data_IF_720232122672
#
_entry.id   IF_720232122672
#
_cell.length_a   1.000
_cell.length_b   1.000
_cell.length_c   1.000
_cell.angle_alpha   90.00
_cell.angle_beta   90.00
_cell.angle_gamma   90.00
#
_symmetry.space_group_name_H-M   'P 1'
#
loop_
_entity.id
_entity.type
_entity.pdbx_description
1 polymer ?
#
# COMPACT_ATOMS: atom_id res chain seq x y z
N UNK A 1 -13.99 1.04 14.30
CA UNK A 1 -15.05 1.47 14.43
C UNK A 1 -15.50 2.92 13.85
N UNK A 2 -16.37 2.95 13.30
CA UNK A 2 -16.93 3.75 12.57
C UNK A 2 -17.03 5.23 13.82
N UNK A 3 -16.10 6.34 13.93
CA UNK A 3 -16.49 7.27 14.94
C UNK A 3 -17.52 8.06 14.56
N UNK A 4 -17.94 8.94 13.47
CA UNK A 4 -19.24 9.38 12.89
C UNK A 4 -19.55 8.74 11.85
N UNK A 5 -20.63 8.78 11.55
CA UNK A 5 -21.44 7.88 10.44
C UNK A 5 -21.14 8.88 9.30
N UNK A 6 -21.79 10.26 9.78
CA UNK A 6 -22.27 11.09 8.49
C UNK A 6 -20.72 11.96 8.04
N UNK A 7 -19.65 12.23 9.09
CA UNK A 7 -18.24 12.60 8.48
C UNK A 7 -17.98 10.78 7.71
N UNK A 8 -17.90 10.12 7.66
CA UNK A 8 -17.24 9.00 7.13
C UNK A 8 -17.96 9.04 5.25
N UNK A 9 -19.06 9.12 5.95
CA UNK A 9 -20.04 9.16 4.09
C UNK A 9 -20.00 10.48 3.45
N UNK A 10 -19.75 11.66 4.15
CA UNK A 10 -18.97 12.77 3.42
C UNK A 10 -17.83 12.92 2.94
N UNK A 11 -16.91 12.03 3.14
CA UNK A 11 -15.95 12.27 3.44
C UNK A 11 -15.30 10.78 1.95
N UNK A 12 -16.15 9.83 2.03
CA UNK A 12 -16.37 8.88 0.76
C UNK A 12 -16.77 9.54 -0.37
N UNK A 13 -17.79 10.13 -0.21
CA UNK A 13 -18.74 10.91 -1.09
C UNK A 13 -17.64 11.68 -1.92
N UNK A 14 -16.33 12.39 -1.08
CA UNK A 14 -16.28 13.54 -1.54
C UNK A 14 -14.88 12.64 -2.46
N UNK A 15 -14.59 11.58 -2.10
CA UNK A 15 -13.39 10.83 -2.65
C UNK A 15 -13.99 10.22 -3.44
N UNK A 16 -14.92 9.50 -3.38
CA UNK A 16 -15.60 8.69 -5.09
C UNK A 16 -15.88 10.25 -6.16
N UNK A 17 -16.22 11.30 -5.58
CA UNK A 17 -16.33 12.42 -6.91
C UNK A 17 -15.05 12.64 -7.36
N UNK A 18 -13.79 12.95 -6.58
CA UNK A 18 -12.55 13.34 -7.02
C UNK A 18 -11.79 11.91 -8.18
N UNK A 19 -12.33 10.61 -7.29
CA UNK A 19 -11.94 9.49 -7.96
C UNK A 19 -12.63 9.82 -9.32
N UNK A 20 -14.04 9.28 -9.53
CA UNK A 20 -14.87 9.72 -11.13
C UNK A 20 -14.50 10.91 -11.62
N UNK A 21 -14.14 12.29 -11.03
CA UNK A 21 -14.05 13.41 -12.28
C UNK A 21 -12.78 13.86 -12.15
N UNK A 22 -12.06 13.48 -11.48
CA UNK A 22 -10.50 13.55 -11.70
C UNK A 22 -9.40 13.00 -12.11
N UNK A 23 -9.59 11.69 -11.03
CA UNK A 23 -8.14 10.46 -11.52
C UNK A 23 -8.44 9.46 -12.09
N UNK A 24 -10.12 8.90 -12.87
CA UNK A 24 -10.34 8.21 -13.35
C UNK A 24 -9.59 8.77 -15.28
N UNK A 25 -10.40 10.29 -15.36
CA UNK A 25 -9.99 10.76 -17.06
C UNK A 25 -7.88 11.38 -17.04
N UNK A 26 -7.84 10.67 -15.97
CA UNK A 26 -6.07 11.35 -15.95
C UNK A 26 -5.12 9.57 -15.79
N UNK A 27 -6.09 8.61 -15.79
CA UNK A 27 -5.30 7.45 -15.57
C UNK A 27 -4.33 7.45 -16.74
N UNK A 28 -4.73 7.56 -17.88
CA UNK A 28 -3.53 7.44 -19.42
C UNK A 28 -2.47 8.29 -19.03
N UNK A 29 -2.70 9.72 -18.69
CA UNK A 29 -1.99 10.70 -18.81
C UNK A 29 -1.03 10.46 -17.75
N UNK A 30 -1.20 9.51 -17.03
CA UNK A 30 -0.31 9.43 -15.26
C UNK A 30 0.56 7.99 -16.16
N UNK A 31 -0.23 6.65 -16.87
CA UNK A 31 0.71 5.62 -16.99
C UNK A 31 1.66 5.88 -18.19
N UNK A 32 1.30 7.10 -18.99
CA UNK A 32 2.56 7.90 -19.93
C UNK A 32 3.32 8.24 -19.31
N UNK A 33 2.81 9.48 -18.64
CA UNK A 33 4.57 10.18 -17.65
C UNK A 33 5.02 9.71 -17.20
N UNK A 34 4.61 8.31 -16.34
CA UNK A 34 5.38 7.38 -15.48
C UNK A 34 5.39 8.22 -13.79
N UNK A 35 4.75 9.44 -13.70
CA UNK A 35 4.36 10.49 -12.30
C UNK A 35 3.01 10.44 -12.41
N UNK A 36 2.46 11.14 -10.67
CA UNK A 36 1.25 11.81 -11.04
C UNK A 36 1.46 13.07 -11.20
N UNK A 37 0.33 13.26 -12.31
CA UNK A 37 0.05 14.94 -12.50
C UNK A 37 0.75 15.64 -11.63
N UNK A 38 1.08 17.01 -11.52
CA UNK A 38 1.53 18.28 -10.51
C UNK A 38 0.26 18.73 -9.67
N UNK A 39 -1.07 18.77 -10.42
CA UNK A 39 -2.15 19.67 -10.13
C UNK A 39 -3.07 18.39 -9.14
N UNK A 40 -2.70 17.34 -9.77
CA UNK A 40 -3.78 16.22 -8.80
C UNK A 40 -3.11 16.14 -7.93
N UNK A 41 -1.79 16.13 -7.51
CA UNK A 41 -0.95 15.77 -6.43
C UNK A 41 -1.03 16.99 -5.39
N UNK A 42 -1.70 18.39 -5.94
CA UNK A 42 -2.14 19.18 -5.05
C UNK A 42 -3.29 19.15 -4.45
N UNK A 43 -4.24 18.79 -5.56
CA UNK A 43 -5.76 18.60 -5.16
C UNK A 43 -5.63 17.33 -4.02
N UNK A 44 -4.74 16.18 -4.11
CA UNK A 44 -4.72 15.13 -3.25
C UNK A 44 -4.45 15.95 -1.57
N UNK A 45 -3.37 16.53 -1.40
CA UNK A 45 -3.10 17.46 -0.62
C UNK A 45 -3.93 18.43 -0.01
N UNK A 46 -4.99 19.06 -0.83
CA UNK A 46 -5.79 20.11 -0.28
C UNK A 46 -7.47 19.02 0.53
N UNK A 47 -7.03 17.80 -0.47
CA UNK A 47 -8.19 16.87 0.24
C UNK A 47 -7.95 16.33 1.71
N UNK A 48 -6.99 16.51 2.06
CA UNK A 48 -6.09 16.49 3.52
C UNK A 48 -5.30 14.36 3.07
N UNK A 49 -5.47 13.82 1.86
CA UNK A 49 -5.73 12.47 1.60
C UNK A 49 -4.16 12.28 2.07
N UNK A 50 -2.60 12.83 2.36
CA UNK A 50 -1.57 12.49 2.95
C UNK A 50 -1.83 12.40 4.63
N UNK A 51 -3.37 12.79 4.91
CA UNK A 51 -2.92 12.92 6.89
C UNK A 51 -3.79 11.47 7.09
N UNK A 52 -5.09 10.78 6.61
CA UNK A 52 -5.71 9.86 6.68
C UNK A 52 -5.12 9.23 7.72
N UNK A 53 -4.46 8.51 7.78
CA UNK A 53 -3.87 7.74 9.33
C UNK A 53 -3.29 8.16 10.23
N UNK A 54 -2.74 9.94 10.50
CA UNK A 54 -2.07 10.45 11.18
C UNK A 54 -3.11 10.80 12.10
N UNK A 55 -2.47 10.79 13.65
CA UNK A 55 -3.40 11.53 14.39
C UNK A 55 -3.65 12.63 14.55
N UNK A 56 -5.20 13.27 14.38
CA UNK A 56 -5.35 14.70 14.51
C UNK A 56 -4.75 15.99 15.18
N UNK A 57 -4.13 15.67 16.26
CA UNK A 57 -3.24 15.91 16.90
C UNK A 57 -1.72 16.84 16.16
N UNK A 58 -1.80 15.52 15.03
CA UNK A 58 -0.16 15.89 14.51
C UNK A 58 -1.18 16.85 12.58
N UNK A 59 -2.34 17.26 12.58
CA UNK A 59 -3.01 17.66 11.70
C UNK A 59 -3.36 16.82 10.42
N UNK A 60 -3.42 15.39 10.97
CA UNK A 60 -4.09 14.20 10.13
C UNK A 60 -5.97 13.91 10.56
N UNK A 61 -5.95 13.15 10.19
CA UNK A 61 -7.41 12.75 9.88
C UNK A 61 -7.59 11.64 11.33
N UNK A 62 -6.76 11.12 11.50
CA UNK A 62 -6.77 9.89 12.57
C UNK A 62 -7.68 8.22 12.14
N UNK A 63 -8.46 8.36 11.16
CA UNK A 63 -9.19 6.95 10.53
C UNK A 63 -8.53 6.09 11.38
N UNK A 64 -9.69 5.39 12.07
CA UNK A 64 -10.05 3.90 12.42
C UNK A 64 -9.90 3.01 11.65
N UNK A 65 -9.65 1.75 11.07
CA UNK A 65 -9.41 0.47 10.23
C UNK A 65 -10.80 0.42 9.57
N UNK A 66 -11.64 1.02 10.13
CA UNK A 66 -13.33 0.70 9.52
C UNK A 66 -13.23 1.84 8.44
N UNK A 67 -12.86 2.75 9.06
CA UNK A 67 -13.30 4.01 7.82
C UNK A 67 -11.77 4.01 7.16
N UNK A 68 -10.79 3.54 7.14
CA UNK A 68 -9.82 3.71 6.13
C UNK A 68 -10.20 2.76 5.05
N UNK A 69 -10.28 1.85 5.61
CA UNK A 69 -11.55 0.32 4.39
C UNK A 69 -11.80 0.82 3.73
N UNK A 70 -12.83 1.80 4.22
CA UNK A 70 -14.03 2.36 3.33
C UNK A 70 -13.12 3.49 2.46
N UNK A 71 -12.78 4.32 2.86
CA UNK A 71 -11.99 5.02 1.84
C UNK A 71 -10.69 4.69 1.17
N UNK A 72 -9.84 4.13 1.47
CA UNK A 72 -9.27 2.49 0.49
C UNK A 72 -10.31 1.91 -1.06
N UNK A 73 -11.43 1.84 -0.37
CA UNK A 73 -12.17 0.75 -1.43
C UNK A 73 -12.99 2.19 -2.48
N UNK A 74 -13.11 3.40 -2.29
CA UNK A 74 -13.65 4.39 -2.81
C UNK A 74 -12.04 5.16 -3.93
N UNK A 75 -10.85 5.00 -3.28
CA UNK A 75 -9.70 5.36 -3.71
C UNK A 75 -9.45 3.78 -4.81
N UNK A 76 -9.31 2.76 -4.68
CA UNK A 76 -9.94 1.75 -5.41
C UNK A 76 -10.72 2.00 -6.88
N UNK A 77 -11.50 2.47 -6.95
CA UNK A 77 -11.84 2.83 -8.26
C UNK A 77 -10.93 3.43 -9.33
N UNK A 78 -10.16 3.37 -9.05
CA UNK A 78 -8.77 4.39 -10.34
C UNK A 78 -7.71 3.13 -10.37
N UNK A 79 -7.07 3.63 -11.15
CA UNK A 79 -5.41 2.49 -10.87
C UNK A 79 -4.69 3.04 -9.73
N UNK A 80 -4.37 1.82 -8.95
CA UNK A 80 -3.67 2.04 -7.50
C UNK A 80 -2.51 2.80 -8.06
N UNK A 81 -1.69 2.92 -8.85
CA UNK A 81 -0.93 4.11 -9.26
C UNK A 81 -1.19 5.00 -8.16
N UNK A 82 -2.52 5.95 -8.32
CA UNK A 82 -2.50 7.41 -7.59
C UNK A 82 -2.73 7.03 -6.23
N UNK A 83 -2.93 6.19 -5.75
CA UNK A 83 -2.97 5.46 -4.50
C UNK A 83 -1.49 5.59 -4.23
N UNK A 84 -0.55 5.15 -4.38
CA UNK A 84 0.70 4.51 -3.89
C UNK A 84 1.42 5.98 -3.41
N UNK A 85 1.38 7.16 -3.84
CA UNK A 85 2.29 8.32 -3.06
C UNK A 85 1.32 8.27 -1.93
N UNK A 86 0.19 8.78 -1.72
CA UNK A 86 -0.32 9.05 -0.19
C UNK A 86 -0.30 7.81 0.34
N UNK A 87 -0.87 6.33 0.01
CA UNK A 87 -1.09 5.44 0.47
C UNK A 87 0.47 4.62 1.28
N UNK A 88 1.27 5.13 0.51
CA UNK A 88 2.77 4.56 1.28
C UNK A 88 3.13 5.66 2.43
N UNK A 89 2.94 7.09 1.93
CA UNK A 89 2.78 8.41 3.19
C UNK A 89 2.33 7.73 4.22
N UNK A 90 1.34 7.75 4.13
CA UNK A 90 0.02 7.44 5.56
C UNK A 90 -0.04 6.06 6.46
N UNK A 91 0.96 5.18 5.18
CA UNK A 91 0.50 3.50 6.17
C UNK A 91 2.25 3.45 6.29
N UNK A 92 2.99 2.61 5.46
CA UNK A 92 4.34 2.26 6.16
C UNK A 92 5.45 2.95 5.72
N UNK A 93 5.25 4.22 5.60
CA UNK A 93 5.98 5.93 5.64
C UNK A 93 6.13 6.46 7.24
N UNK A 94 4.39 6.20 7.69
CA UNK A 94 4.66 7.21 8.44
C UNK A 94 4.41 6.56 9.90
N UNK A 95 3.29 5.73 9.83
CA UNK A 95 3.24 4.56 10.94
C UNK A 95 4.25 4.26 12.20
N UNK A 96 5.45 3.81 11.52
CA UNK A 96 6.12 3.56 12.85
C UNK A 96 6.54 4.27 13.72
N UNK A 97 6.63 6.19 13.25
CA UNK A 97 6.87 7.09 13.98
C UNK A 97 5.38 7.29 15.11
N UNK A 98 4.58 7.20 14.04
CA UNK A 98 3.32 6.89 14.77
C UNK A 98 3.24 6.06 15.88
N UNK A 99 3.31 4.94 15.91
CA UNK A 99 3.68 4.00 16.80
C UNK A 99 4.87 3.81 17.87
N UNK A 100 5.71 4.31 17.21
CA UNK A 100 6.72 3.75 18.13
C UNK A 100 7.49 5.29 18.22
N UNK A 101 7.52 6.27 17.54
CA UNK A 101 8.61 7.77 17.40
C UNK A 101 8.28 8.29 19.18
N UNK A 102 9.48 8.99 19.48
CA UNK A 102 9.24 10.44 20.54
C UNK A 102 8.46 10.91 20.12
N UNK A 103 7.92 11.95 21.12
CA UNK A 103 7.02 13.03 21.14
C UNK A 103 8.15 14.12 20.27
N UNK A 104 8.85 14.48 20.13
CA UNK A 104 9.61 15.43 19.70
C UNK A 104 9.88 15.04 17.89
N UNK A 105 9.93 13.67 17.83
CA UNK A 105 10.12 12.96 15.86
C UNK A 105 8.10 12.93 15.89
N UNK A 106 7.55 12.55 16.48
CA UNK A 106 6.22 13.16 16.19
C UNK A 106 5.82 14.62 15.48
N UNK A 107 5.99 15.67 16.68
CA UNK A 107 5.54 16.64 15.92
C UNK A 107 7.05 17.47 14.96
N UNK A 108 7.83 16.55 15.20
CA UNK A 108 8.90 17.25 13.79
C UNK A 108 8.41 16.92 12.46
N UNK A 109 7.98 15.41 12.33
CA UNK A 109 8.07 14.68 11.32
C UNK A 109 6.16 15.03 10.75
N UNK A 110 5.26 14.10 12.14
CA UNK A 110 3.88 13.79 11.31
C UNK A 110 3.44 15.08 10.59
N UNK A 111 3.28 16.33 11.11
CA UNK A 111 2.48 17.49 10.34
C UNK A 111 2.72 17.73 9.26
N UNK A 112 3.87 17.00 8.65
CA UNK A 112 4.77 17.37 7.48
C UNK A 112 4.04 16.64 6.40
N UNK A 113 3.92 15.10 6.57
CA UNK A 113 3.22 13.69 6.38
C UNK A 113 2.04 14.09 5.92
N UNK A 114 1.58 15.12 7.30
CA UNK A 114 -0.15 14.75 6.87
C UNK A 114 -0.74 16.17 5.70
N UNK A 115 0.26 17.17 5.62
CA UNK A 115 -0.11 17.89 4.68
C UNK A 115 0.56 17.61 3.33
N UNK A 116 1.25 16.64 3.35
CA UNK A 116 1.89 16.14 2.22
C UNK A 116 2.97 17.19 1.78
N UNK A 117 3.39 18.05 2.54
CA UNK A 117 4.88 18.98 2.32
C UNK A 117 6.14 17.83 2.13
N UNK A 118 5.96 16.57 2.65
CA UNK A 118 6.81 15.99 3.22
C UNK A 118 6.44 14.03 2.92
N UNK A 119 6.96 13.79 1.62
CA UNK A 119 6.60 12.23 1.22
C UNK A 119 7.88 11.61 2.02
N UNK A 120 7.40 10.62 2.73
CA UNK A 120 8.33 9.22 3.49
C UNK A 120 8.05 8.03 2.63
N UNK A 121 9.25 7.03 2.68
CA UNK A 121 9.53 5.61 2.52
C UNK A 121 9.90 4.81 3.39
N UNK A 122 9.53 3.60 2.89
CA UNK A 122 10.09 2.48 3.68
C UNK A 122 10.43 1.26 3.33
N UNK A 123 12.18 1.54 3.79
CA UNK A 123 13.09 0.88 3.15
C UNK A 123 13.33 -0.43 3.94
N UNK A 124 13.02 -1.73 3.66
CA UNK A 124 13.01 -2.78 4.55
C UNK A 124 13.89 -3.42 3.66
N UNK A 125 13.48 -3.99 1.72
CA UNK A 125 13.40 -4.61 1.23
C UNK A 125 15.10 -4.57 0.92
N UNK A 126 15.83 -5.54 0.37
CA UNK A 126 17.48 -5.59 -0.14
C UNK A 126 17.11 -6.32 -1.43
N UNK A 127 18.68 -5.90 -2.31
CA UNK A 127 18.41 -7.13 -3.19
C UNK A 127 18.49 -8.65 -2.83
N UNK A 128 19.37 -9.19 -1.74
CA UNK A 128 18.89 -10.19 -1.36
C UNK A 128 18.18 -10.89 -0.28
N UNK A 129 17.20 -9.82 0.33
CA UNK A 129 16.26 -9.68 1.35
C UNK A 129 14.65 -9.31 0.90
N UNK A 130 13.85 -10.14 0.61
CA UNK A 130 12.86 -9.93 0.45
C UNK A 130 11.42 -10.52 0.89
N UNK A 131 11.14 -11.83 0.92
CA UNK A 131 10.46 -12.63 1.66
C UNK A 131 10.82 -13.22 3.09
N UNK A 132 12.41 -12.95 2.76
CA UNK A 132 13.11 -13.09 4.47
C UNK A 132 13.82 -12.28 4.53
N UNK A 133 12.41 -10.88 5.30
CA UNK A 133 13.22 -9.83 5.69
C UNK A 133 13.91 -9.49 6.67
N UNK A 134 14.48 -10.41 7.66
CA UNK A 134 15.03 -10.68 8.69
C UNK A 134 16.31 -10.72 8.50
N UNK A 135 16.68 -11.06 7.12
CA UNK A 135 17.83 -11.84 7.01
C UNK A 135 18.32 -10.33 6.08
N UNK A 136 18.13 -8.94 6.29
CA UNK A 136 18.55 -7.86 6.15
C UNK A 136 20.19 -7.78 6.32
N UNK A 137 21.23 -7.23 5.00
CA UNK A 137 22.32 -6.78 5.91
C UNK A 137 22.80 -5.47 5.29
N UNK A 138 21.84 -4.61 5.47
CA UNK A 138 22.37 -3.00 5.43
C UNK A 138 22.67 -3.07 7.53
N UNK A 139 23.37 -2.21 7.40
CA UNK A 139 24.41 -2.37 9.07
C UNK A 139 23.85 -0.90 9.34
N UNK A 140 23.80 -0.65 10.90
CA UNK A 140 23.63 0.85 11.41
C UNK A 140 24.95 0.47 12.73
N UNK A 141 26.05 1.25 12.44
CA UNK A 141 27.10 0.75 13.31
C UNK A 141 27.37 2.49 14.14
N UNK A 142 26.81 2.07 15.29
CA UNK A 142 26.87 3.23 16.61
C UNK A 142 27.74 3.70 16.51
N UNK A 143 28.23 5.26 16.26
CA UNK A 143 29.93 5.91 15.66
C UNK A 143 29.45 7.21 17.41
N UNK A 144 29.34 7.49 18.47
CA UNK A 144 29.37 8.36 19.72
C UNK A 144 27.44 8.55 19.46
N UNK A 145 27.32 9.76 19.40
CA UNK A 145 25.78 10.30 19.18
C UNK A 145 25.16 10.02 18.03
N UNK A 146 25.84 9.47 17.09
CA UNK A 146 25.26 8.64 15.62
C UNK A 146 25.70 7.29 15.12
N UNK A 147 24.94 7.09 14.22
CA UNK A 147 25.13 5.65 13.65
C UNK A 147 25.42 5.79 12.10
N UNK A 148 26.38 4.84 11.79
CA UNK A 148 26.85 5.18 10.34
C UNK A 148 26.23 4.26 9.75
N UNK A 149 25.45 4.28 8.73
CA UNK A 149 24.33 3.41 8.19
C UNK A 149 25.11 3.03 6.43
N UNK A 150 25.37 1.81 6.04
CA UNK A 150 25.54 1.23 5.11
C UNK A 150 25.07 0.15 4.56
N UNK A 151 24.93 -0.01 2.84
CA UNK A 151 23.87 -1.19 2.43
C UNK A 151 23.20 -0.51 1.18
N UNK A 152 22.21 -1.24 0.93
CA UNK A 152 21.27 -1.34 -0.40
C UNK A 152 20.12 -1.46 -0.25
N UNK A 153 19.14 -0.35 -0.46
CA UNK A 153 17.25 -0.71 -0.10
C UNK A 153 17.38 -0.74 -1.45
N UNK A 154 15.75 -1.81 -2.11
CA UNK A 154 15.52 -2.35 -3.13
C UNK A 154 14.26 -2.31 -3.55
N UNK A 155 13.64 -1.52 -4.24
CA UNK A 155 11.96 -1.39 -5.05
C UNK A 155 11.64 -0.25 -4.11
N UNK A 156 12.09 0.24 -3.86
CA UNK A 156 11.90 1.66 -2.18
C UNK A 156 10.57 2.82 -3.41
N UNK A 157 9.25 2.59 -2.98
CA UNK A 157 8.34 3.11 -3.46
C UNK A 157 8.31 4.66 -2.70
N UNK A 158 8.06 5.23 -4.00
CA UNK A 158 7.91 6.95 -3.42
C UNK A 158 9.84 7.77 -3.42
N UNK A 159 10.36 6.78 -3.57
CA UNK A 159 12.17 6.99 -2.89
C UNK A 159 12.75 8.33 -3.96
N UNK A 160 12.50 8.26 -5.31
CA UNK A 160 12.44 9.12 -6.17
C UNK A 160 11.86 10.75 -5.77
N UNK A 161 11.00 10.75 -5.22
CA UNK A 161 10.59 12.08 -4.74
C UNK A 161 10.51 11.96 -3.27
N UNK A 162 11.02 10.88 -2.10
CA UNK A 162 10.98 11.43 -1.09
C UNK A 162 11.66 12.00 -0.13
N UNK A 163 11.28 12.80 1.20
CA UNK A 163 11.79 14.02 1.62
C UNK A 163 12.75 13.21 2.83
N UNK A 164 11.68 12.10 3.07
CA UNK A 164 12.61 10.96 4.57
C UNK A 164 12.89 9.67 4.13
N UNK A 165 13.37 9.14 4.58
CA UNK A 165 13.44 7.39 4.06
C UNK A 165 13.25 6.45 6.15
N UNK A 166 12.77 6.05 6.06
CA UNK A 166 12.31 5.26 7.37
C UNK A 166 12.98 3.38 7.09
N UNK A 167 14.44 3.32 7.18
CA UNK A 167 15.66 2.45 7.07
C UNK A 167 15.59 1.38 8.25
N UNK A 168 15.33 0.23 7.87
CA UNK A 168 15.52 -1.32 8.36
C UNK A 168 16.96 -0.86 8.32
N UNK A 169 17.64 -1.24 9.30
CA UNK A 169 19.23 -1.78 10.04
C UNK A 169 19.84 -2.30 10.91
N UNK A 170 20.61 -3.43 10.65
CA UNK A 170 21.34 -3.94 11.63
C UNK A 170 22.22 -3.51 12.32
N UNK A 171 21.72 -3.31 13.65
CA UNK A 171 22.81 -2.59 14.63
C UNK A 171 23.43 -3.58 15.46
N UNK A 172 22.90 -4.91 15.38
CA UNK A 172 23.64 -5.89 16.37
C UNK A 172 23.81 -7.00 14.85
N UNK A 173 25.05 -7.24 14.93
CA UNK A 173 25.74 -8.33 14.11
C UNK A 173 25.39 -9.44 14.48
N UNK A 174 25.82 -9.58 16.09
CA UNK A 174 25.79 -10.58 16.66
C UNK A 174 24.34 -11.40 16.61
N UNK A 175 23.50 -10.81 16.90
CA UNK A 175 22.18 -11.12 17.13
C UNK A 175 21.66 -11.50 15.56
N UNK A 176 21.20 -12.81 15.63
CA UNK A 176 20.26 -13.51 13.88
C UNK A 176 19.03 -12.99 14.17
N UNK A 177 18.77 -12.67 13.21
CA UNK A 177 17.00 -12.36 12.66
C UNK A 177 16.40 -11.28 13.15
N UNK A 178 15.29 -11.31 14.00
CA UNK A 178 14.63 -9.53 14.12
C UNK A 178 15.15 -8.80 14.92
N UNK A 179 15.68 -9.21 16.14
CA UNK A 179 15.94 -8.60 17.13
C UNK A 179 17.10 -7.80 17.03
N UNK A 180 17.75 -7.69 15.94
CA UNK A 180 19.18 -7.39 15.89
C UNK A 180 19.17 -5.90 15.58
N UNK A 181 17.54 -5.47 14.62
CA UNK A 181 17.42 -4.85 13.25
C UNK A 181 16.62 -3.27 14.19
N UNK A 182 17.37 -2.20 14.31
CA UNK A 182 16.75 -1.20 14.16
C UNK A 182 15.79 -0.22 13.23
N UNK A 183 15.16 0.70 13.69
CA UNK A 183 14.06 1.75 12.50
C UNK A 183 15.02 3.10 12.51
N UNK A 184 14.92 3.43 11.41
CA UNK A 184 15.67 4.93 11.45
C UNK A 184 15.18 5.89 10.61
N UNK A 185 14.62 7.00 11.25
CA UNK A 185 14.29 8.29 10.23
C UNK A 185 15.90 8.85 9.67
N UNK A 186 15.62 8.97 8.51
CA UNK A 186 17.09 9.36 7.21
C UNK A 186 16.27 10.63 6.44
N UNK A 187 16.71 11.97 6.76
CA UNK A 187 16.69 12.77 6.01
C UNK A 187 16.83 12.61 4.07
N UNK A 188 16.53 13.08 3.52
CA UNK A 188 17.39 12.65 2.14
C UNK A 188 18.30 13.24 1.94
N UNK A 189 18.60 14.62 2.15
CA UNK A 189 19.83 15.37 2.28
C UNK A 189 20.84 14.92 3.23
N UNK A 190 20.94 13.96 3.47
CA UNK A 190 21.71 13.61 4.41
C UNK A 190 23.03 12.91 3.32
N UNK A 191 23.91 13.44 3.57
CA UNK A 191 25.62 12.72 2.88
C UNK A 191 25.26 11.60 2.53
N UNK A 192 25.99 11.11 1.78
CA UNK A 192 26.13 9.78 1.42
C UNK A 192 25.23 8.78 1.06
N UNK A 193 23.49 9.41 1.04
CA UNK A 193 22.58 8.66 0.16
C UNK A 193 22.91 8.71 -1.67
N UNK A 194 22.74 8.08 -1.85
CA UNK A 194 22.80 7.98 -3.63
C UNK A 194 21.22 6.84 -3.67
N UNK A 195 20.01 7.34 -4.76
CA UNK A 195 19.43 7.27 -5.31
C UNK A 195 19.40 6.30 -6.79
N UNK A 196 18.91 5.39 -7.21
CA UNK A 196 19.42 4.50 -8.90
C UNK A 196 18.47 4.72 -9.35
N UNK A 197 18.30 4.29 -10.39
CA UNK A 197 17.67 4.65 -11.89
C UNK A 197 15.98 4.28 -11.46
N UNK A 198 14.88 5.08 -11.50
CA UNK A 198 13.65 4.51 -11.79
C UNK A 198 13.29 3.32 -12.17
N UNK A 199 12.72 2.46 -11.53
CA UNK A 199 12.49 0.80 -12.36
C UNK A 199 11.50 1.37 -12.92
N UNK A 200 11.48 0.37 -14.51
CA UNK A 200 10.70 0.02 -14.96
C UNK A 200 9.62 -1.47 -15.04
N UNK A 201 8.93 -0.95 -14.71
CA UNK A 201 7.49 -2.17 -13.85
C UNK A 201 6.53 -3.05 -15.31
N UNK A 202 5.95 -3.63 -14.68
CA UNK A 202 4.99 -4.63 -15.34
C UNK A 202 3.61 -3.39 -15.68
N UNK A 203 3.23 -2.82 -14.40
CA UNK A 203 1.86 -2.12 -13.83
C UNK A 203 2.22 -1.13 -13.05
N UNK A 204 1.37 -0.23 -12.66
CA UNK A 204 1.40 0.80 -11.91
C UNK A 204 2.14 1.46 -11.71
N UNK A 205 1.90 1.99 -13.36
CA UNK A 205 2.83 3.24 -14.11
C UNK A 205 2.39 4.61 -13.36
N UNK A 206 3.44 5.40 -13.08
CA UNK A 206 2.93 6.81 -12.23
C UNK A 206 3.76 6.49 -10.63
N UNK A 207 3.48 5.38 -10.00
CA UNK A 207 4.17 4.77 -9.11
C UNK A 207 5.66 4.36 -8.94
N UNK A 208 5.83 5.43 -8.86
CA UNK A 208 8.04 5.52 -9.10
C UNK A 208 8.60 4.93 -7.72
N UNK A 209 9.44 4.09 -8.50
CA UNK A 209 10.03 2.92 -7.28
C UNK A 209 12.09 2.86 -7.69
N UNK A 210 12.68 2.94 -6.67
CA UNK A 210 14.46 2.69 -7.25
C UNK A 210 14.57 2.34 -5.91
N UNK A 211 16.35 1.63 -6.66
CA UNK A 211 17.22 1.52 -5.30
C UNK A 211 17.62 2.68 -4.49
N UNK A 212 17.59 2.24 -3.15
CA UNK A 212 18.52 3.57 -2.20
C UNK A 212 19.75 2.95 -1.72
N UNK A 213 20.93 3.60 -1.97
CA UNK A 213 22.26 3.33 -1.91
C UNK A 213 22.29 4.25 -0.46
N UNK A 214 23.01 3.39 0.69
CA UNK A 214 23.67 4.33 1.95
C UNK A 214 25.34 3.91 1.85
N UNK A 215 25.74 5.12 1.84
CA UNK A 215 27.41 4.93 1.88
C UNK A 215 27.73 5.70 3.44
N UNK A 216 28.59 5.43 4.21
CA UNK A 216 28.84 5.69 5.56
C UNK A 216 27.82 6.77 5.99
N UNK A 217 26.83 7.12 5.79
CA UNK A 217 25.39 8.04 6.07
C UNK A 217 25.21 7.83 7.22
N UNK A 218 25.92 9.35 8.01
CA UNK A 218 26.07 9.64 9.41
C UNK A 218 24.32 9.99 9.68
N UNK A 219 23.68 9.46 10.77
CA UNK A 219 22.27 9.75 11.33
C UNK A 219 22.34 9.85 12.83
N UNK A 220 21.96 11.04 13.64
CA UNK A 220 21.59 10.93 14.55
C UNK A 220 21.51 9.97 15.25
N UNK A 221 21.65 9.37 16.53
CA UNK A 221 21.74 9.13 17.32
C UNK A 221 19.92 8.85 17.76
N UNK A 222 19.09 9.95 18.03
CA UNK A 222 17.99 10.66 18.18
C UNK A 222 16.78 10.26 17.58
N UNK A 223 17.26 9.61 15.79
CA UNK A 223 16.61 9.52 14.85
C UNK A 223 15.74 8.07 15.05
N UNK A 224 16.71 6.63 15.91
CA UNK A 224 16.02 5.90 15.57
C UNK A 224 14.46 5.84 15.91
N UNK A 225 14.05 5.14 15.58
CA UNK A 225 12.11 5.10 16.09
C UNK A 225 12.17 3.71 17.05
N UNK A 226 11.95 4.13 18.29
CA UNK A 226 11.43 3.11 19.39
C UNK A 226 12.93 2.82 19.55
N UNK A 227 12.89 1.57 20.43
CA UNK A 227 14.04 1.02 20.64
C UNK A 227 15.12 0.21 19.79
N UNK A 228 16.48 0.57 20.37
CA UNK A 228 17.31 -0.59 19.75
C UNK A 228 16.95 -1.76 19.45
N UNK A 229 16.88 -2.78 18.15
CA UNK A 229 17.11 -4.37 18.02
C UNK A 229 15.10 -4.30 17.60
N UNK A 230 14.05 -3.37 18.03
CA UNK A 230 12.97 -3.66 17.73
C UNK A 230 12.57 -3.11 16.25
N UNK A 231 13.26 -2.50 15.43
CA UNK A 231 13.18 -2.03 14.45
C UNK A 231 12.19 -2.61 13.66
N UNK A 232 12.77 -4.57 13.86
CA UNK A 232 11.90 -5.08 13.07
C UNK A 232 10.13 -5.61 13.48
N UNK A 233 10.01 -5.90 14.73
CA UNK A 233 8.68 -5.38 15.43
C UNK A 233 7.78 -4.75 14.66
N UNK A 234 8.21 -3.32 15.02
CA UNK A 234 7.57 -2.66 14.83
C UNK A 234 7.48 -2.46 13.07
N UNK A 235 8.01 -2.74 12.24
CA UNK A 235 7.76 -2.75 10.96
C UNK A 235 6.89 -3.90 10.58
N UNK A 236 6.73 -4.83 11.27
CA UNK A 236 5.76 -6.22 11.43
C UNK A 236 4.72 -5.39 11.43
N UNK A 237 4.35 -4.69 12.73
CA UNK A 237 3.63 -4.10 13.00
C UNK A 237 2.45 -3.38 12.14
N UNK A 238 3.47 -2.50 11.39
CA UNK A 238 3.07 -1.86 10.08
C UNK A 238 2.67 -2.32 9.34
N UNK A 239 3.14 -3.09 8.42
CA UNK A 239 2.43 -4.28 8.01
C UNK A 239 1.33 -5.22 8.27
N UNK A 240 1.23 -5.29 8.94
CA UNK A 240 -0.23 -5.70 9.50
C UNK A 240 -1.48 -5.30 9.38
N UNK A 241 -0.95 -3.28 9.17
CA UNK A 241 -2.18 -2.72 9.37
C UNK A 241 -1.98 -2.60 7.48
N UNK A 242 -1.05 -2.33 6.56
CA UNK A 242 -0.95 -2.72 5.37
C UNK A 242 -1.37 -3.53 4.81
N UNK A 243 -1.63 -4.92 5.28
CA UNK A 243 -2.48 -5.92 4.60
C UNK A 243 -3.79 -5.49 4.62
N UNK A 244 -4.53 -5.11 5.62
CA UNK A 244 -5.80 -4.46 5.60
C UNK A 244 -5.79 -3.56 4.76
N UNK A 245 -5.08 -2.62 4.54
CA UNK A 245 -5.77 -1.55 3.50
C UNK A 245 -5.31 -1.74 2.33
N UNK A 246 -4.31 -2.63 1.55
CA UNK A 246 -3.98 -3.39 0.32
C UNK A 246 -5.62 -4.19 0.62
N UNK A 247 -5.70 -4.91 0.88
CA UNK A 247 -7.13 -5.43 0.72
C UNK A 247 -8.53 -4.85 0.49
N UNK A 248 -9.08 -3.43 1.34
CA UNK A 248 -9.86 -2.38 1.00
C UNK A 248 -9.69 -1.69 -0.73
N UNK A 249 -8.43 -1.46 -0.86
CA UNK A 249 -7.87 -0.75 -2.41
C UNK A 249 -8.23 -2.71 -3.94
N UNK A 250 -8.01 -3.55 -3.14
CA UNK A 250 -8.02 -4.58 -3.94
C UNK A 250 -10.05 -4.24 -3.95
N UNK A 251 -10.39 -4.85 -3.35
CA UNK A 251 -11.97 -4.45 -3.33
C UNK A 251 -12.48 -3.49 -4.10
N UNK A 252 -11.75 -2.44 -4.33
CA UNK A 252 -12.57 -0.91 -4.71
C UNK A 252 -11.75 -1.44 -6.33
N UNK A 253 -10.33 -2.26 -6.54
CA UNK A 253 -10.77 -2.49 -8.06
C UNK A 253 -11.48 -3.02 -8.63
N UNK A 254 -11.60 -4.10 -7.70
CA UNK A 254 -12.72 -5.24 -8.32
C UNK A 254 -14.10 -5.14 -8.59
N UNK A 255 -14.14 -4.22 -7.88
CA UNK A 255 -15.65 -3.07 -7.79
C UNK A 255 -15.56 -2.55 -9.56
N UNK A 256 -14.73 -1.73 -9.84
CA UNK A 256 -14.32 -0.99 -10.97
C UNK A 256 -14.50 -1.87 -11.98
N UNK A 257 -13.84 -3.15 -11.84
CA UNK A 257 -13.79 -4.05 -12.85
C UNK A 257 -14.54 -4.94 -13.53
N UNK A 258 -15.55 -4.81 -12.11
CA UNK A 258 -17.05 -5.50 -12.59
C UNK A 258 -18.36 -4.38 -12.99
N UNK A 259 -18.04 -3.47 -12.85
CA UNK A 259 -18.96 -2.23 -13.27
C UNK A 259 -18.12 -1.91 -15.23
N UNK A 260 -17.18 -2.03 -15.55
CA UNK A 260 -16.66 -1.72 -16.73
C UNK A 260 -16.87 -3.01 -17.35
N UNK A 261 -16.79 -4.23 -17.06
CA UNK A 261 -17.09 -5.64 -17.47
C UNK A 261 -18.75 -5.48 -17.81
N UNK A 262 -19.29 -5.08 -16.98
CA UNK A 262 -20.70 -4.84 -17.02
C UNK A 262 -21.15 -4.40 -17.88
N UNK A 263 -20.91 -2.94 -18.10
CA UNK A 263 -21.10 -1.43 -18.91
C UNK A 263 -20.87 -2.31 -20.08
N UNK A 264 -19.59 -2.95 -20.53
CA UNK A 264 -19.14 -3.04 -21.88
C UNK A 264 -19.85 -4.60 -22.78
N UNK A 265 -20.46 -5.19 -21.69
CA UNK A 265 -21.29 -6.75 -21.72
C UNK A 265 -22.78 -6.48 -22.03
N UNK A 266 -23.19 -5.08 -21.40
CA UNK A 266 -24.54 -4.85 -22.37
C UNK A 266 -24.72 -3.91 -23.53
N UNK A 267 -23.35 -3.29 -23.80
CA UNK A 267 -23.73 -2.77 -24.81
C UNK A 267 -23.08 -3.29 -26.06
N UNK A 268 -21.84 -4.71 -26.35
CA UNK A 268 -21.07 -4.93 -26.88
C UNK A 268 -22.43 -6.55 -27.72
N UNK A 269 -22.57 -6.14 -28.90
CA UNK A 269 -23.71 -7.62 -28.89
C UNK A 269 -22.81 -8.29 -30.28
N UNK A 270 -23.20 -9.73 -30.02
CA UNK A 270 -22.72 -11.07 -30.88
C UNK A 270 -23.95 -12.01 -30.72
N UNK A 271 -23.83 -13.08 -31.92
CA UNK A 271 -24.80 -13.77 -32.12
C UNK A 271 -26.06 -12.89 -31.69
N UNK A 272 -26.52 -11.44 -32.28
CA UNK A 272 -27.63 -10.77 -32.38
C UNK A 272 -28.48 -10.01 -31.33
N UNK A 273 -27.27 -10.33 -30.27
CA UNK A 273 -27.96 -9.93 -28.66
C UNK A 273 -26.63 -9.07 -28.15
N UNK A 274 -26.99 -8.50 -27.31
CA UNK A 274 -25.84 -7.98 -26.06
C UNK A 274 -25.26 -9.07 -25.46
N UNK A 275 -23.71 -9.13 -25.25
CA UNK A 275 -22.76 -10.81 -24.57
C UNK A 275 -23.85 -11.12 -23.34
N UNK A 276 -24.31 -9.44 -22.83
CA UNK A 276 -24.65 -10.23 -21.50
C UNK A 276 -25.68 -10.61 -20.88
N UNK A 277 -26.41 -11.22 -22.29
CA UNK A 277 -27.52 -12.50 -22.28
C UNK A 277 -27.02 -13.77 -22.84
N UNK A 278 -25.05 -14.02 -22.78
CA UNK A 278 -24.41 -15.16 -22.83
C UNK A 278 -24.30 -15.78 -21.55
N UNK A 279 -24.86 -16.69 -21.10
CA UNK A 279 -24.83 -17.67 -20.02
C UNK A 279 -23.32 -17.88 -19.41
N UNK A 280 -22.23 -18.16 -20.07
CA UNK A 280 -21.05 -17.93 -19.74
C UNK A 280 -20.22 -16.57 -19.79
N UNK A 281 -21.20 -15.59 -19.92
CA UNK A 281 -20.44 -14.03 -19.36
C UNK A 281 -21.61 -13.80 -18.21
N UNK A 282 -22.12 -14.49 -18.14
CA UNK A 282 -22.97 -14.00 -16.69
C UNK A 282 -22.41 -14.98 -15.31
N UNK A 283 -22.07 -16.23 -15.45
CA UNK A 283 -21.23 -16.78 -14.73
C UNK A 283 -19.64 -15.97 -14.56
N UNK A 284 -19.28 -15.29 -15.50
CA UNK A 284 -17.76 -14.44 -15.44
C UNK A 284 -18.57 -13.16 -14.14
N UNK A 285 -19.44 -12.46 -14.65
CA UNK A 285 -19.71 -11.25 -13.71
C UNK A 285 -20.41 -11.87 -12.28
N UNK A 286 -21.17 -13.24 -12.29
CA UNK A 286 -21.23 -13.53 -11.07
C UNK A 286 -20.68 -14.15 -9.91
N UNK A 287 -19.25 -15.10 -10.76
CA UNK A 287 -18.51 -15.10 -10.04
C UNK A 287 -17.56 -14.07 -9.29
N UNK A 288 -17.54 -12.83 -9.97
CA UNK A 288 -16.86 -11.95 -9.85
C UNK A 288 -17.42 -11.16 -8.72
N UNK A 289 -18.60 -10.65 -8.75
CA UNK A 289 -19.40 -10.18 -7.89
C UNK A 289 -19.09 -11.04 -6.26
N UNK A 290 -19.60 -12.34 -6.63
CA UNK A 290 -19.72 -13.39 -5.34
C UNK A 290 -18.21 -13.22 -4.37
N UNK A 291 -17.07 -13.28 -5.08
CA UNK A 291 -16.01 -13.50 -4.66
C UNK A 291 -15.67 -11.84 -3.69
N UNK A 292 -16.16 -11.09 -4.55
CA UNK A 292 -16.01 -9.33 -4.23
C UNK A 292 -16.57 -9.25 -2.90
N UNK A 293 -17.92 -10.02 -3.35
CA UNK A 293 -18.79 -9.64 -2.13
C UNK A 293 -18.20 -9.89 -0.61
N UNK A 294 -17.96 -11.37 -0.48
CA UNK A 294 -17.06 -12.43 0.23
C UNK A 294 -15.51 -11.69 0.32
N UNK A 295 -14.93 -10.69 -0.29
CA UNK A 295 -13.90 -10.25 0.10
C UNK A 295 -14.41 -9.15 1.20
N UNK A 296 -15.21 -8.19 0.68
CA UNK A 296 -15.58 -6.74 1.29
C UNK A 296 -16.03 -7.17 2.68
N UNK A 297 -16.49 -8.67 3.11
CA UNK A 297 -17.43 -8.47 4.46
C UNK A 297 -16.21 -9.17 5.36
N UNK A 298 -15.04 -10.21 4.77
CA UNK A 298 -14.16 -10.81 5.81
C UNK A 298 -13.13 -9.57 6.44
N UNK A 299 -12.63 -8.58 5.09
CA UNK A 299 -12.23 -7.40 5.43
C UNK A 299 -12.84 -6.35 6.20
N UNK A 300 -13.97 -5.92 6.19
CA UNK A 300 -14.91 -5.00 7.14
C UNK A 300 -15.09 -5.32 8.57
N UNK A 301 -14.79 -6.98 8.69
CA UNK A 301 -15.11 -7.65 9.55
C UNK A 301 -13.97 -7.73 10.79
N UNK A 302 -12.93 -7.76 9.82
CA UNK A 302 -11.51 -7.68 10.24
C UNK A 302 -11.03 -6.49 10.61
N UNK A 303 -11.84 -5.43 10.29
CA UNK A 303 -10.78 -4.11 10.30
C UNK A 303 -11.66 -3.48 11.54
N UNK A 304 -13.08 -3.85 12.01
CA UNK A 304 -13.80 -3.66 13.42
C UNK A 304 -13.31 -4.45 14.25
N UNK A 305 -12.80 -6.03 14.56
CA UNK A 305 -12.03 -6.42 15.66
C UNK A 305 -10.77 -5.70 15.88
N UNK A 306 -10.03 -5.20 14.70
CA UNK A 306 -8.72 -4.68 15.14
C UNK A 306 -9.29 -3.49 15.35
N UNK A 307 -10.02 -2.26 15.60
CA UNK A 307 -10.49 -1.03 16.33
C UNK A 307 -10.72 -1.52 17.65
N UNK A 308 -11.47 -2.79 17.99
CA UNK A 308 -11.39 -3.07 19.34
C UNK A 308 -10.23 -3.70 19.83
N UNK A 309 -9.06 -3.53 19.34
CA UNK A 309 -7.95 -4.05 19.65
C UNK A 309 -7.94 -5.48 20.11
N UNK A 310 -8.49 -6.33 18.89
CA UNK A 310 -8.40 -7.73 19.09
C UNK A 310 -7.41 -7.99 18.24
N UNK A 311 -6.29 -9.47 18.78
CA UNK A 311 -5.50 -9.61 17.69
C UNK A 311 -5.61 -10.27 16.65
N UNK A 312 -5.48 -9.75 15.29
CA UNK A 312 -6.21 -9.50 14.10
C UNK A 312 -5.08 -10.22 13.20
N UNK A 313 -3.71 -10.88 13.45
CA UNK A 313 -2.65 -11.07 12.78
C UNK A 313 -2.98 -12.08 11.79
N UNK A 314 -4.01 -13.15 11.80
CA UNK A 314 -4.57 -14.18 11.24
C UNK A 314 -5.57 -13.89 10.19
N UNK A 315 -6.31 -13.14 10.48
CA UNK A 315 -7.39 -12.61 9.61
C UNK A 315 -6.77 -11.84 8.94
N UNK A 316 -5.92 -10.80 9.25
CA UNK A 316 -5.49 -9.56 8.32
C UNK A 316 -4.48 -10.45 7.21
N UNK A 317 -3.63 -11.39 7.87
CA UNK A 317 -3.01 -12.06 6.55
C UNK A 317 -4.21 -12.78 5.77
N UNK A 318 -5.49 -13.82 5.94
CA UNK A 318 -6.14 -14.58 5.47
C UNK A 318 -6.89 -12.97 4.13
N UNK A 319 -7.08 -11.73 4.88
CA UNK A 319 -7.77 -10.60 3.76
C UNK A 319 -7.00 -10.28 2.56
N UNK A 320 -5.75 -10.35 3.11
CA UNK A 320 -4.38 -10.09 2.76
C UNK A 320 -4.88 -10.76 1.19
N UNK A 321 -4.24 -12.46 1.75
CA UNK A 321 -4.10 -13.33 0.90
C UNK A 321 -5.06 -13.44 -0.33
N UNK A 322 -7.01 -13.33 0.32
CA UNK A 322 -8.41 -13.43 -0.15
C UNK A 322 -8.44 -12.68 -1.46
N UNK A 323 -8.35 -11.25 -1.02
CA UNK A 323 -8.57 -10.13 -1.83
C UNK A 323 -7.45 -10.25 -2.92
N UNK A 324 -6.25 -10.54 -3.06
CA UNK A 324 -5.37 -10.11 -3.86
C UNK A 324 -5.10 -10.88 -4.62
N UNK A 325 -5.81 -12.45 -4.48
CA UNK A 325 -6.16 -13.32 -5.40
C UNK A 325 -7.19 -12.99 -5.92
N UNK A 326 -8.37 -12.63 -5.31
CA UNK A 326 -9.79 -12.27 -5.74
C UNK A 326 -9.45 -11.09 -7.23
N UNK A 327 -8.61 -10.15 -6.57
CA UNK A 327 -8.60 -9.28 -7.98
C UNK A 327 -7.82 -9.43 -9.18
N UNK A 328 -6.87 -10.63 -8.87
CA UNK A 328 -6.38 -11.04 -10.27
C UNK A 328 -7.30 -11.55 -10.65
N UNK A 329 -8.36 -12.44 -9.99
CA UNK A 329 -9.06 -13.45 -11.12
C UNK A 329 -10.17 -12.62 -11.54
N UNK A 330 -10.88 -11.38 -10.68
CA UNK A 330 -11.35 -10.54 -11.37
C UNK A 330 -10.97 -9.35 -12.63
N UNK A 331 -9.86 -9.09 -12.55
CA UNK A 331 -9.29 -8.52 -13.61
C UNK A 331 -9.34 -9.86 -14.92
N UNK A 332 -8.29 -10.77 -14.78
CA UNK A 332 -8.41 -11.71 -15.93
C UNK A 332 -9.90 -11.96 -16.34
N UNK A 333 -10.96 -11.84 -15.70
CA UNK A 333 -12.48 -12.21 -16.30
C UNK A 333 -12.94 -11.16 -16.90
N UNK A 334 -12.46 -9.73 -16.44
CA UNK A 334 -13.16 -8.31 -17.10
C UNK A 334 -12.17 -8.49 -18.63
N UNK A 335 -10.65 -8.39 -18.38
CA UNK A 335 -10.03 -8.72 -19.92
C UNK A 335 -11.03 -9.92 -20.75
N UNK A 336 -11.51 -11.06 -20.54
CA UNK A 336 -12.18 -11.53 -21.18
C UNK A 336 -13.41 -11.50 -21.54
N UNK A 337 -14.12 -11.20 -20.88
CA UNK A 337 -15.28 -10.83 -21.21
C UNK A 337 -15.57 -9.14 -22.35
N UNK A 338 -14.45 -8.86 -22.31
CA UNK A 338 -14.06 -7.50 -23.53
C UNK A 338 -13.37 -8.62 -24.75
N UNK A 339 -13.28 -9.14 -24.62
CA UNK A 339 -12.41 -10.15 -25.55
C UNK A 339 -11.28 -9.29 -26.24
N UNK A 340 -11.32 -9.30 -27.61
CA UNK A 340 -9.91 -8.76 -28.21
C UNK A 340 -9.82 -7.00 -27.76
N UNK A 341 -10.92 -6.52 -27.36
CA UNK A 341 -10.23 -5.09 -27.11
C UNK A 341 -9.95 -4.85 -25.62
N UNK A 342 -10.18 -6.51 -24.77
CA UNK A 342 -9.47 -6.04 -23.63
C UNK A 342 -8.47 -6.15 -23.49
N UNK A 343 -7.59 -6.13 -24.44
CA UNK A 343 -6.28 -6.87 -25.21
C UNK A 343 -5.59 -5.44 -25.45
N UNK A 344 -6.58 -4.45 -25.35
CA UNK A 344 -6.11 -3.17 -26.40
C UNK A 344 -5.90 -1.96 -25.48
N UNK A 345 -4.62 -1.10 -25.48
CA UNK A 345 -4.58 -0.22 -24.18
C UNK A 345 -5.91 0.73 -24.16
N UNK A 346 -6.67 0.94 -24.86
CA UNK A 346 -7.85 2.04 -25.24
C UNK A 346 -8.66 1.68 -23.98
N UNK A 347 -8.87 0.17 -23.63
CA UNK A 347 -9.60 0.01 -22.28
C UNK A 347 -8.82 -0.19 -20.78
N UNK A 348 -9.29 0.66 -20.29
CA UNK A 348 -8.60 -0.09 -18.92
C UNK A 348 -8.04 -1.37 -18.26
N UNK A 349 -8.73 -1.95 -18.83
CA UNK A 349 -9.04 -3.82 -17.84
C UNK A 349 -7.61 -3.91 -18.20
N UNK A 350 -6.80 -4.15 -19.41
CA UNK A 350 -5.23 -4.51 -19.61
C UNK A 350 -4.35 -3.87 -18.53
N UNK A 351 -4.84 -2.39 -18.76
CA UNK A 351 -3.88 -1.60 -17.09
C UNK A 351 -4.10 -2.60 -16.09
N UNK A 352 -5.27 -2.42 -15.57
CA UNK A 352 -5.46 -3.26 -14.07
C UNK A 352 -5.43 -4.70 -14.17
N UNK A 353 -5.73 -5.39 -15.07
CA UNK A 353 -4.24 -6.73 -15.22
C UNK A 353 -2.87 -7.01 -14.64
N UNK A 354 -2.42 -5.93 -15.36
CA UNK A 354 -0.95 -5.79 -15.04
C UNK A 354 -0.80 -5.02 -13.79
N UNK A 355 -1.64 -4.05 -13.51
CA UNK A 355 -1.52 -3.30 -11.94
C UNK A 355 -1.79 -4.23 -11.04
N UNK A 356 -2.66 -4.79 -10.78
CA UNK A 356 -3.10 -6.09 -9.87
C UNK A 356 -1.88 -7.25 -9.00
N UNK A 357 -1.39 -7.21 -10.49
CA UNK A 357 -0.30 -8.21 -10.49
C UNK A 357 0.33 -8.19 -9.27
N UNK A 358 1.06 -7.05 -8.76
CA UNK A 358 1.81 -6.66 -7.94
C UNK A 358 1.45 -6.78 -6.27
N UNK A 359 -0.07 -6.69 -6.56
CA UNK A 359 -1.04 -6.87 -5.00
C UNK A 359 -0.21 -8.44 -4.14
N UNK A 360 -0.52 -9.35 -5.00
CA UNK A 360 0.48 -10.34 -4.58
C UNK A 360 1.90 -10.79 -4.25
N UNK A 361 2.46 -9.15 -4.56
CA UNK A 361 3.95 -9.65 -4.46
C UNK A 361 4.40 -8.64 -2.83
N UNK A 362 3.91 -7.53 -2.80
CA UNK A 362 4.51 -6.63 -2.16
C UNK A 362 3.61 -6.88 -0.89
N UNK A 363 3.86 -6.39 0.44
CA UNK A 363 3.33 -6.66 1.74
C UNK A 363 3.52 -7.51 2.22
N UNK A 364 4.28 -8.78 1.47
CA UNK A 364 4.36 -9.91 2.15
C UNK A 364 3.77 -10.35 0.93
N UNK A 365 4.48 -11.74 0.25
CA UNK A 365 3.79 -12.23 -1.06
C UNK A 365 2.71 -13.47 -0.90
N UNK A 366 1.62 -13.85 -1.57
CA UNK A 366 0.96 -14.96 -1.08
C UNK A 366 1.23 -15.94 -0.36
N UNK A 367 2.11 -16.60 -0.55
CA UNK A 367 2.86 -17.17 0.05
C UNK A 367 3.12 -17.40 1.61
N UNK A 368 3.99 -16.00 1.74
CA UNK A 368 4.14 -15.84 3.17
C UNK A 368 2.78 -15.30 3.57
N UNK A 369 1.79 -14.99 3.09
CA UNK A 369 0.46 -14.82 3.63
C UNK A 369 -0.27 -16.34 4.42
N UNK A 370 -0.10 -17.58 3.83
CA UNK A 370 0.04 -18.64 4.04
C UNK A 370 1.08 -18.83 4.72
N UNK A 371 2.08 -18.50 5.20
CA UNK A 371 2.98 -19.77 5.99
C UNK A 371 2.61 -18.40 7.17
N UNK A 372 2.39 -17.63 7.40
CA UNK A 372 1.94 -16.45 8.81
C UNK A 372 0.45 -17.17 9.02
N UNK A 373 -0.14 -17.64 8.39
CA UNK A 373 -2.00 -18.24 8.97
C UNK A 373 -1.45 -19.83 9.22
N UNK A 374 -0.48 -19.91 8.58
CA UNK A 374 -0.47 -21.68 9.06
C UNK A 374 0.32 -21.82 10.52
N UNK A 375 0.87 -21.18 10.53
CA UNK A 375 2.12 -21.07 12.01
C UNK A 375 0.97 -20.11 12.86
N UNK A 376 0.35 -19.36 12.64
CA UNK A 376 0.00 -18.85 14.20
C UNK A 376 -1.76 -19.83 14.41
N UNK A 377 -2.37 -21.08 13.23
CA UNK A 377 -3.31 -22.06 13.59
C UNK A 377 -2.47 -23.03 14.64
N UNK A 378 -0.76 -23.69 14.22
CA UNK A 378 0.00 -24.49 14.80
C UNK A 378 0.22 -23.58 16.20
N UNK A 379 0.59 -22.63 16.49
CA UNK A 379 0.90 -22.03 17.54
C UNK A 379 -0.50 -22.29 18.65
N UNK A 380 -1.66 -21.67 18.19
CA UNK A 380 -3.04 -21.62 19.20
C UNK A 380 -3.23 -23.46 19.18
N UNK A 381 -2.86 -24.20 18.47
CA UNK A 381 -3.33 -25.74 18.85
C UNK A 381 -1.89 -26.65 19.69
N UNK A 382 -1.08 -25.26 20.06
CA UNK A 382 0.03 -26.31 21.09
C UNK A 382 -0.05 -25.24 22.20
#
# INVERSE_FOLDING_TARGET
>A
MIRDQETINALVDIIERFVRERLIPAEDQMAEEGKLPDDLLQEVRELGLFGLTIPEEYGGLGLTMEEEILVSMALGHTSPAFRSIMGTNNGIGSAAIVFNGTEAQKQKYLPKYASGEWISCFCLTEPEAGSDAASLRTTARRDGDHYVINGTKRYITNAPVAHTFNVMARTDPEVKGARGISSFIVERDTPGITLGSIDKKMGQSGSMTCDVIFEDVRVPAENIIGEEGEGFITAMKVLDRGRLHISGVSIGVAKRLIADALDYAMQRKQFGQPIAEQQLIQAMLADSQTETYAAECMTMETARRRDRNENVSTESSACKLFCTEMVGRVADRAVQIHGGAGYMSEYAVERFYRDVRLFRLYEGTSQIQQIIIARNMIRAAS
#
